data_IF_682592878566
#
_entry.id   IF_682592878566
#
_cell.length_a   1.000
_cell.length_b   1.000
_cell.length_c   1.000
_cell.angle_alpha   90.00
_cell.angle_beta   90.00
_cell.angle_gamma   90.00
#
_symmetry.space_group_name_H-M   'P 1'
#
loop_
_entity.id
_entity.type
_entity.pdbx_description
1 polymer ?
#
# COMPACT_ATOMS: atom_id res chain seq x y z
N UNK A 1 2.11 22.55 1.79
CA UNK A 1 2.61 21.31 1.76
C UNK A 1 3.76 20.95 2.54
N UNK A 2 3.81 19.90 3.79
CA UNK A 2 4.98 19.53 3.97
C UNK A 2 6.00 19.65 2.86
N UNK A 3 7.26 19.88 2.73
CA UNK A 3 8.43 19.09 2.08
C UNK A 3 9.91 18.67 2.89
N UNK A 4 9.94 17.67 2.20
CA UNK A 4 11.13 16.84 3.24
C UNK A 4 12.02 16.56 2.20
N UNK A 5 13.11 17.04 2.45
CA UNK A 5 14.62 16.27 1.59
C UNK A 5 14.74 15.03 2.59
N UNK A 6 15.57 14.23 1.48
CA UNK A 6 15.93 12.98 1.74
C UNK A 6 17.02 12.66 0.89
N UNK A 7 17.95 12.09 1.27
CA UNK A 7 19.56 11.61 0.88
C UNK A 7 19.87 10.47 0.44
N UNK A 8 19.34 10.22 -0.97
CA UNK A 8 19.38 8.54 -1.67
C UNK A 8 20.66 8.56 -2.03
N UNK A 9 21.21 6.96 -1.93
CA UNK A 9 22.20 6.82 -2.35
C UNK A 9 22.01 6.42 -3.57
N UNK A 10 23.13 6.56 -4.72
CA UNK A 10 22.77 6.83 -6.48
C UNK A 10 22.61 5.86 -6.65
N UNK A 11 23.07 4.34 -6.53
CA UNK A 11 22.51 2.85 -7.17
C UNK A 11 20.98 2.56 -6.80
N UNK A 12 20.25 3.13 -5.57
CA UNK A 12 19.41 3.08 -5.31
C UNK A 12 17.90 3.75 -5.95
N UNK A 13 18.38 5.19 -6.11
CA UNK A 13 18.31 6.27 -6.96
C UNK A 13 17.97 5.77 -8.23
N UNK A 14 18.59 5.30 -8.99
CA UNK A 14 18.79 4.76 -9.95
C UNK A 14 18.01 3.81 -10.24
N UNK A 15 17.54 2.47 -9.49
CA UNK A 15 16.82 1.89 -9.78
C UNK A 15 14.94 2.23 -10.12
N UNK A 16 14.51 3.20 -8.59
CA UNK A 16 13.79 4.08 -8.72
C UNK A 16 13.34 4.72 -9.87
N UNK A 17 14.21 5.13 -10.60
CA UNK A 17 14.26 6.02 -11.66
C UNK A 17 13.64 5.43 -12.77
N UNK A 18 14.36 3.58 -12.97
CA UNK A 18 14.26 3.17 -14.04
C UNK A 18 12.44 2.64 -13.75
N UNK A 19 12.22 2.27 -12.63
CA UNK A 19 10.83 1.59 -12.15
C UNK A 19 9.96 3.00 -12.67
N UNK A 20 10.49 3.80 -12.10
CA UNK A 20 9.64 5.38 -12.83
C UNK A 20 9.20 5.87 -14.35
N UNK A 21 10.45 5.26 -14.87
CA UNK A 21 10.55 4.97 -16.46
C UNK A 21 9.57 3.71 -16.66
N UNK A 22 9.82 2.92 -16.20
CA UNK A 22 8.27 1.90 -16.17
C UNK A 22 7.12 1.98 -16.16
N UNK A 23 7.06 2.48 -15.41
CA UNK A 23 5.21 2.70 -14.87
C UNK A 23 4.50 4.23 -15.56
N UNK A 24 5.69 4.99 -16.45
CA UNK A 24 5.16 6.44 -17.05
C UNK A 24 4.80 7.29 -15.49
N UNK A 25 5.67 6.68 -14.35
CA UNK A 25 5.76 8.23 -13.11
C UNK A 25 6.84 8.51 -12.62
N UNK A 26 6.64 9.71 -11.82
CA UNK A 26 7.95 10.77 -11.02
C UNK A 26 8.40 9.55 -10.33
N UNK A 27 10.05 10.07 -10.44
CA UNK A 27 10.96 9.19 -9.53
C UNK A 27 10.41 9.38 -7.54
N UNK A 28 9.76 10.70 -7.35
CA UNK A 28 9.32 11.36 -6.24
C UNK A 28 7.73 10.68 -5.77
N UNK A 29 6.75 10.36 -7.03
CA UNK A 29 5.82 9.92 -6.88
C UNK A 29 6.03 8.38 -6.68
N UNK A 30 7.16 7.28 -6.80
CA UNK A 30 7.44 6.03 -7.05
C UNK A 30 7.75 6.14 -5.18
N UNK A 31 8.79 6.94 -4.92
CA UNK A 31 9.02 7.10 -3.73
C UNK A 31 7.70 7.50 -2.50
N UNK A 32 7.12 8.67 -2.70
CA UNK A 32 5.56 8.64 -2.04
C UNK A 32 4.89 7.61 -1.62
N UNK A 33 4.53 6.55 -3.17
CA UNK A 33 3.76 5.57 -2.86
C UNK A 33 4.36 4.58 -2.31
N UNK A 34 5.66 4.25 -2.26
CA UNK A 34 6.22 3.20 -1.54
C UNK A 34 5.82 3.73 0.07
N UNK A 35 6.71 4.78 0.09
CA UNK A 35 6.26 5.11 1.69
C UNK A 35 4.96 5.04 2.42
N UNK A 36 3.84 5.00 1.57
CA UNK A 36 2.63 5.45 1.99
C UNK A 36 2.31 3.61 2.06
N UNK A 37 3.09 3.10 1.27
CA UNK A 37 2.90 1.59 1.65
C UNK A 37 3.31 0.76 2.68
N UNK A 38 4.17 1.37 2.96
CA UNK A 38 5.24 0.83 4.73
C UNK A 38 4.63 1.33 5.82
N UNK A 39 4.75 2.99 5.67
CA UNK A 39 4.35 3.87 7.07
C UNK A 39 2.92 4.05 6.88
N UNK A 40 1.87 3.81 5.83
CA UNK A 40 0.71 4.68 5.97
C UNK A 40 0.17 3.86 7.29
N UNK A 41 -1.00 4.06 7.40
CA UNK A 41 -1.52 3.26 8.63
C UNK A 41 -2.27 2.54 8.12
N UNK A 42 -2.42 1.15 7.61
CA UNK A 42 -3.12 0.50 7.56
C UNK A 42 -4.10 0.06 9.00
N UNK A 43 -4.93 0.80 8.66
CA UNK A 43 -6.09 0.88 9.26
C UNK A 43 -6.88 -0.44 8.99
N UNK A 44 -6.42 -1.72 9.68
CA UNK A 44 -7.50 -2.87 9.39
C UNK A 44 -8.77 -2.31 9.81
N UNK A 45 -9.43 -2.49 8.97
CA UNK A 45 -10.69 -2.14 8.60
C UNK A 45 -11.67 -3.47 8.68
N UNK A 46 -11.94 -4.12 10.18
CA UNK A 46 -11.93 -5.48 10.18
C UNK A 46 -13.65 -5.64 9.56
N UNK A 47 -14.13 -4.41 9.77
CA UNK A 47 -15.39 -4.65 8.92
C UNK A 47 -15.43 -4.93 7.40
N UNK A 48 -14.71 -4.80 6.66
CA UNK A 48 -14.25 -5.47 5.49
C UNK A 48 -14.35 -6.94 5.14
N UNK A 49 -13.92 -7.26 5.93
CA UNK A 49 -13.19 -8.98 6.59
C UNK A 49 -14.18 -9.63 7.12
N UNK A 50 -14.25 -9.36 8.80
CA UNK A 50 -15.85 -9.68 9.31
C UNK A 50 -16.90 -9.63 8.97
N UNK A 51 -16.82 -10.34 7.56
CA UNK A 51 -18.29 -10.26 7.61
C UNK A 51 -19.01 -10.31 8.82
N UNK A 52 -19.84 -9.65 8.98
CA UNK A 52 -20.74 -9.23 10.21
C UNK A 52 -22.01 -10.75 10.41
N UNK A 53 -21.38 -11.35 10.76
CA UNK A 53 -21.78 -12.69 11.36
C UNK A 53 -23.02 -12.19 12.46
N UNK A 54 -24.73 -12.70 11.75
CA UNK A 54 -25.15 -12.55 12.91
C UNK A 54 -25.15 -13.43 14.07
N UNK A 55 -25.65 -12.86 14.59
CA UNK A 55 -25.27 -13.90 16.26
C UNK A 55 -25.51 -15.29 16.82
N UNK A 56 -26.02 -15.86 15.96
CA UNK A 56 -27.38 -17.11 15.19
C UNK A 56 -27.10 -17.64 14.06
N UNK A 57 -25.75 -17.12 13.14
CA UNK A 57 -25.22 -18.13 12.27
C UNK A 57 -24.11 -18.87 12.37
N UNK A 58 -24.89 -20.26 12.52
CA UNK A 58 -23.58 -22.02 12.70
C UNK A 58 -23.17 -22.14 11.69
N UNK A 59 -23.65 -21.14 10.56
CA UNK A 59 -22.88 -21.95 9.49
C UNK A 59 -21.61 -20.92 8.97
N UNK A 60 -20.50 -21.02 9.06
CA UNK A 60 -18.95 -21.32 8.93
C UNK A 60 -18.76 -21.40 7.71
N UNK A 61 -19.60 -22.05 6.66
CA UNK A 61 -19.43 -22.29 5.50
C UNK A 61 -19.66 -21.17 4.14
N UNK A 62 -18.62 -20.67 3.35
CA UNK A 62 -18.45 -19.85 2.63
C UNK A 62 -18.86 -20.26 1.38
N UNK A 63 -19.95 -20.58 0.65
CA UNK A 63 -19.53 -20.98 -0.93
C UNK A 63 -18.53 -20.66 -1.28
N UNK A 64 -17.56 -21.16 -1.84
CA UNK A 64 -16.10 -20.64 -2.75
C UNK A 64 -17.17 -20.87 -4.17
N UNK A 65 -16.84 -19.58 -4.90
CA UNK A 65 -17.32 -19.01 -5.89
C UNK A 65 -16.71 -20.03 -7.14
#
# INVERSE_FOLDING_TARGET
MAEVTVNIPDPIFNIIKKRAEDTGNTPEGIIIANLAIIFGPVRYDSSKWLKSFPPDAQDYTVPWP
#
